data_IF_346263423902
#
_entry.id   IF_346263423902
#
_cell.length_a   1.000
_cell.length_b   1.000
_cell.length_c   1.000
_cell.angle_alpha   90.00
_cell.angle_beta   90.00
_cell.angle_gamma   90.00
#
_symmetry.space_group_name_H-M   'P 1'
#
loop_
_entity.id
_entity.type
_entity.pdbx_description
1 polymer ?
#
# COMPACT_ATOMS: atom_id res chain seq x y z
N UNK A 1 -13.13 1.63 -16.08
CA UNK A 1 -12.35 1.51 -14.64
C UNK A 1 -12.44 2.47 -13.88
N UNK A 2 -13.20 2.41 -12.91
CA UNK A 2 -14.11 3.45 -11.81
C UNK A 2 -15.02 4.54 -12.60
N UNK A 3 -14.43 4.84 -13.45
CA UNK A 3 -15.44 5.98 -14.40
C UNK A 3 -15.36 7.61 -13.87
N UNK A 4 -14.39 7.52 -13.11
CA UNK A 4 -14.25 9.01 -11.94
C UNK A 4 -12.66 9.46 -11.88
N UNK A 5 -12.14 10.47 -11.67
CA UNK A 5 -10.83 10.61 -11.16
C UNK A 5 -10.50 10.43 -9.92
N UNK A 6 -9.80 9.62 -9.28
CA UNK A 6 -9.37 9.23 -7.94
C UNK A 6 -8.36 10.16 -7.57
N UNK A 7 -8.07 10.57 -6.08
CA UNK A 7 -7.05 11.41 -5.60
C UNK A 7 -6.29 10.79 -5.72
N UNK A 8 -5.04 10.67 -5.59
CA UNK A 8 -3.59 10.14 -5.22
C UNK A 8 -3.64 9.19 -5.49
N UNK A 9 -4.55 8.42 -6.96
CA UNK A 9 -4.27 7.19 -7.35
C UNK A 9 -3.45 6.16 -7.03
N UNK A 10 -3.46 4.90 -6.88
CA UNK A 10 -2.51 3.73 -6.31
C UNK A 10 -2.80 3.17 -7.37
N UNK A 11 -3.95 2.42 -6.98
CA UNK A 11 -4.20 0.97 -8.12
C UNK A 11 -5.84 0.63 -8.67
N UNK A 12 -6.91 0.29 -9.41
CA UNK A 12 -8.02 -0.69 -9.30
C UNK A 12 -7.55 -1.58 -8.96
N UNK A 13 -8.38 -1.98 -7.92
CA UNK A 13 -8.52 -3.34 -7.05
C UNK A 13 -9.55 -4.33 -7.54
N UNK A 14 -9.34 -5.30 -8.20
CA UNK A 14 -10.84 -6.26 -8.68
C UNK A 14 -10.82 -7.29 -7.39
N UNK A 15 -10.05 -7.46 -6.14
CA UNK A 15 -10.21 -7.60 -5.29
C UNK A 15 -11.50 -6.87 -4.00
N UNK A 16 -11.17 -5.72 -3.94
CA UNK A 16 -12.06 -5.17 -3.35
C UNK A 16 -13.29 -4.35 -4.29
N UNK A 17 -13.21 -4.71 -5.32
CA UNK A 17 -14.00 -4.13 -6.54
C UNK A 17 -13.92 -2.64 -6.74
N UNK A 18 -13.08 -2.08 -6.19
CA UNK A 18 -12.73 -0.73 -5.79
C UNK A 18 -11.77 0.29 -6.35
N UNK A 19 -11.59 1.18 -7.00
CA UNK A 19 -10.65 2.26 -6.90
C UNK A 19 -9.22 2.66 -5.58
N UNK A 20 -7.92 2.09 -5.38
CA UNK A 20 -7.24 2.54 -4.28
C UNK A 20 -6.39 3.57 -4.64
N UNK A 21 -6.61 4.72 -3.56
CA UNK A 21 -6.46 6.14 -3.43
C UNK A 21 -6.35 6.95 -2.28
N UNK A 22 -5.98 7.99 -2.27
CA UNK A 22 -5.74 8.83 -1.38
C UNK A 22 -6.62 8.22 0.58
N UNK A 23 -8.06 8.24 0.03
CA UNK A 23 -8.96 8.18 0.85
C UNK A 23 -8.90 6.49 1.67
N UNK A 24 -8.90 5.59 1.25
CA UNK A 24 -9.07 4.23 0.86
C UNK A 24 -7.24 3.36 1.16
N UNK A 25 -6.43 4.25 1.37
CA UNK A 25 -4.93 3.57 1.28
C UNK A 25 -4.71 2.98 2.17
N UNK A 26 -5.10 3.49 3.63
CA UNK A 26 -4.82 3.25 4.58
C UNK A 26 -5.48 1.75 4.98
N UNK A 27 -6.72 1.81 4.18
CA UNK A 27 -8.17 0.92 5.14
C UNK A 27 -7.35 -0.67 4.01
N UNK A 28 -6.87 -0.39 2.33
CA UNK A 28 -6.24 -1.37 1.85
C UNK A 28 -5.13 -2.35 2.28
N UNK A 29 -4.03 -1.54 2.94
CA UNK A 29 -3.32 -1.74 3.41
C UNK A 29 -3.33 -2.67 4.96
N UNK A 30 -4.33 -2.39 5.84
CA UNK A 30 -4.77 -2.78 6.74
C UNK A 30 -5.67 -4.11 6.36
N UNK A 31 -5.90 -4.16 5.48
CA UNK A 31 -6.76 -5.52 4.96
C UNK A 31 -5.64 -6.54 4.11
N UNK A 32 -4.30 -6.25 3.58
CA UNK A 32 -3.90 -7.07 3.49
C UNK A 32 -2.91 -7.70 4.55
N UNK A 33 -2.36 -6.21 5.64
CA UNK A 33 -1.99 -7.04 6.87
C UNK A 33 -2.72 -7.70 7.77
N UNK A 34 -3.98 -7.57 8.20
CA UNK A 34 -5.23 -8.14 8.94
C UNK A 34 -5.18 -9.67 8.51
N UNK A 35 -5.13 -9.87 6.53
CA UNK A 35 -5.04 -10.69 6.03
C UNK A 35 -3.91 -11.86 6.26
N UNK A 36 -2.76 -11.25 6.11
CA UNK A 36 -1.69 -11.72 6.85
C UNK A 36 -1.55 -12.61 8.23
N UNK A 37 -1.80 -12.01 9.16
CA UNK A 37 -2.35 -12.42 10.11
C UNK A 37 -3.17 -13.51 10.39
N UNK A 38 -4.25 -13.16 9.98
CA UNK A 38 -5.38 -14.58 9.95
C UNK A 38 -4.89 -15.87 9.26
N UNK A 39 -3.99 -15.42 7.68
CA UNK A 39 -3.62 -16.81 7.10
C UNK A 39 -2.42 -17.59 8.15
N UNK A 40 -1.31 -16.53 8.59
CA UNK A 40 -0.43 -17.18 9.63
C UNK A 40 -1.33 -17.90 10.64
N UNK A 41 -2.15 -17.48 11.38
CA UNK A 41 -3.25 -17.77 12.45
C UNK A 41 -3.93 -18.92 12.66
N UNK A 42 -4.37 -19.20 11.41
CA UNK A 42 -4.99 -20.26 11.04
C UNK A 42 -3.76 -21.52 10.43
N UNK A 43 -2.65 -21.01 9.66
CA UNK A 43 -1.64 -21.92 9.39
C UNK A 43 -0.92 -23.20 10.40
N UNK A 44 -1.13 -22.15 11.99
CA UNK A 44 -0.62 -22.41 13.16
C UNK A 44 -1.56 -23.32 13.90
N UNK A 45 -3.11 -23.15 13.41
CA UNK A 45 -3.88 -23.57 14.47
C UNK A 45 -4.01 -25.05 13.17
N UNK A 46 -3.94 -25.16 12.14
CA UNK A 46 -3.69 -26.21 10.76
C UNK A 46 -2.89 -27.57 11.38
N UNK A 47 -1.88 -26.54 11.56
CA UNK A 47 -0.44 -27.43 11.88
C UNK A 47 -0.69 -28.32 13.57
N UNK A 48 -1.36 -27.89 14.49
CA UNK A 48 -1.80 -28.76 15.02
C UNK A 48 -2.54 -29.57 15.44
N UNK A 49 -3.71 -29.69 14.61
CA UNK A 49 -4.64 -30.80 14.35
C UNK A 49 -3.83 -32.10 13.53
N UNK A 50 -3.98 -33.53 14.09
CA UNK A 50 -3.17 -34.52 13.27
C UNK A 50 -4.42 -34.85 12.41
N UNK A 51 -5.91 -35.02 12.69
CA UNK A 51 -7.10 -35.21 11.43
C UNK A 51 -7.24 -34.00 10.68
N UNK A 52 -7.08 -33.05 11.00
CA UNK A 52 -6.65 -31.93 9.64
C UNK A 52 -5.91 -32.14 9.16
N UNK A 53 -4.65 -32.44 9.17
CA UNK A 53 -3.26 -32.39 8.46
C UNK A 53 -4.12 -33.01 7.72
N UNK A 54 -4.03 -34.67 7.16
CA UNK A 54 -4.53 -35.40 5.88
C UNK A 54 -5.82 -34.89 5.10
N UNK A 55 -6.42 -33.53 5.83
CA UNK A 55 -8.10 -33.64 5.08
C UNK A 55 -7.96 -32.72 4.60
N UNK A 56 -6.76 -31.46 4.88
CA UNK A 56 -6.71 -30.02 4.07
C UNK A 56 -5.68 -29.76 4.14
N UNK A 57 -4.44 -30.68 3.67
CA UNK A 57 -3.36 -30.69 3.02
C UNK A 57 -3.19 -29.68 2.10
N UNK A 58 -4.33 -29.50 0.94
CA UNK A 58 -4.80 -28.50 -0.26
C UNK A 58 -5.14 -27.08 0.45
N UNK A 59 -5.66 -26.97 0.98
CA UNK A 59 -6.34 -25.55 1.96
C UNK A 59 -4.63 -24.88 2.63
N UNK A 60 -3.83 -25.97 3.70
CA UNK A 60 -2.72 -25.53 3.82
C UNK A 60 -1.37 -24.70 2.70
N UNK A 61 -1.66 -25.67 1.55
CA UNK A 61 -1.16 -25.40 0.71
C UNK A 61 -1.28 -23.95 -0.03
N UNK A 62 -3.00 -23.95 -0.18
CA UNK A 62 -3.82 -22.57 -0.70
C UNK A 62 -3.06 -21.45 0.31
N UNK A 63 -3.15 -21.35 1.56
CA UNK A 63 -3.16 -20.61 2.39
C UNK A 63 -1.57 -20.08 2.19
N UNK A 64 -0.69 -20.61 1.81
CA UNK A 64 0.48 -20.37 1.80
C UNK A 64 0.87 -19.49 1.14
N UNK A 65 0.38 -19.81 -0.29
CA UNK A 65 0.67 -19.08 -1.85
C UNK A 65 -0.16 -18.04 -1.69
N UNK A 66 -1.55 -17.83 -0.95
CA UNK A 66 -2.16 -16.73 -0.59
C UNK A 66 -1.24 -16.21 0.20
N UNK A 67 -0.83 -16.42 1.50
CA UNK A 67 -0.22 -15.85 2.21
C UNK A 67 0.71 -15.31 2.10
N UNK A 68 1.93 -15.63 0.75
CA UNK A 68 2.96 -15.43 0.51
C UNK A 68 2.81 -14.36 -0.55
N UNK A 69 1.60 -14.29 -1.08
CA UNK A 69 0.92 -13.41 -2.26
C UNK A 69 0.77 -11.62 -1.62
N UNK A 70 -0.14 -12.13 -0.57
CA UNK A 70 -0.77 -11.45 0.26
C UNK A 70 0.75 -10.14 1.14
N UNK A 71 1.55 -11.49 1.60
CA UNK A 71 2.91 -10.86 2.30
C UNK A 71 3.31 -9.56 1.32
N UNK A 72 4.10 -10.49 -0.09
CA UNK A 72 4.45 -9.58 -0.84
C UNK A 72 4.01 -8.17 -1.35
N UNK A 73 2.54 -8.22 -1.19
CA UNK A 73 2.05 -7.21 -2.00
C UNK A 73 1.95 -6.02 -0.48
N UNK A 74 2.28 -7.11 0.64
CA UNK A 74 2.09 -5.47 1.86
C UNK A 74 3.25 -5.26 1.73
N UNK A 75 4.35 -5.56 1.84
CA UNK A 75 5.82 -5.17 1.43
C UNK A 75 6.07 -4.64 0.68
N UNK A 76 5.53 -4.33 -0.85
CA UNK A 76 5.51 -3.56 -1.91
C UNK A 76 5.09 -2.15 -1.37
N UNK A 77 3.87 -2.46 -0.84
CA UNK A 77 2.76 -0.61 -0.19
C UNK A 77 3.40 -0.75 0.99
N UNK A 78 4.24 -1.38 1.71
CA UNK A 78 4.87 -0.60 2.90
C UNK A 78 6.37 0.11 2.16
N UNK A 79 6.96 -0.66 1.49
CA UNK A 79 7.96 0.20 0.29
C UNK A 79 7.76 1.12 -0.29
N UNK A 80 6.23 1.44 -0.94
CA UNK A 80 5.65 2.49 -1.87
C UNK A 80 5.73 3.74 -1.09
N UNK A 81 4.44 3.37 0.36
CA UNK A 81 3.90 4.38 1.09
C UNK A 81 6.06 4.95 1.82
N UNK A 82 6.50 4.50 2.39
CA UNK A 82 7.65 4.90 2.94
C UNK A 82 8.90 5.85 2.21
N UNK A 83 8.45 5.43 0.47
CA UNK A 83 9.03 6.36 -0.52
C UNK A 83 8.53 7.56 -1.19
N UNK A 84 7.29 7.44 -0.09
CA UNK A 84 5.38 8.59 -0.66
C UNK A 84 5.52 7.94 -2.04
N UNK A 85 5.69 7.18 -2.95
CA UNK A 85 4.87 6.83 -4.09
C UNK A 85 3.65 5.75 -3.92
N UNK A 86 2.70 6.62 -5.31
CA UNK A 86 2.10 5.58 -5.74
C UNK A 86 2.76 4.25 -6.25
N UNK A 87 1.38 3.29 -6.85
CA UNK A 87 2.08 2.24 -7.98
C UNK A 87 1.81 2.89 -8.94
N UNK A 88 0.72 3.70 -9.43
CA UNK A 88 1.31 4.56 -10.89
C UNK A 88 2.28 5.32 -10.97
N UNK A 89 3.03 6.34 -9.72
CA UNK A 89 4.01 7.00 -9.88
C UNK A 89 5.04 6.40 -9.73
N UNK A 90 5.28 5.02 -9.00
CA UNK A 90 6.25 4.14 -9.46
C UNK A 90 6.31 3.14 -10.56
N UNK A 91 5.60 3.15 -10.99
CA UNK A 91 5.13 2.58 -12.50
C UNK A 91 6.10 3.54 -13.88
N UNK A 92 5.45 4.72 -13.52
CA UNK A 92 5.74 6.12 -14.76
C UNK A 92 6.89 6.47 -14.20
N UNK A 93 7.42 6.90 -13.37
CA UNK A 93 8.42 7.56 -12.81
C UNK A 93 9.44 7.04 -11.80
N UNK A 94 9.75 5.57 -12.33
CA UNK A 94 10.44 4.42 -11.19
C UNK A 94 12.24 4.54 -11.09
N UNK A 95 12.44 5.81 -12.56
CA UNK A 95 13.84 6.31 -12.54
C UNK A 95 14.08 7.51 -11.68
N UNK A 96 13.44 8.31 -11.40
CA UNK A 96 13.32 9.50 -10.77
C UNK A 96 12.06 9.55 -9.68
N UNK A 97 12.83 9.76 -8.09
CA UNK A 97 11.40 10.10 -7.12
C UNK A 97 11.44 11.30 -6.69
N UNK A 98 10.99 11.84 -7.78
CA UNK A 98 10.53 13.91 -7.92
C UNK A 98 9.88 14.17 -6.44
N UNK A 99 8.64 13.04 -5.86
CA UNK A 99 7.96 13.26 -4.59
C UNK A 99 8.68 12.73 -3.34
N UNK A 100 9.93 12.27 -3.41
CA UNK A 100 10.69 12.13 -2.08
C UNK A 100 11.40 13.29 -1.45
N UNK A 101 10.26 13.82 -0.40
CA UNK A 101 10.58 15.30 0.23
C UNK A 101 10.28 14.80 1.61
N UNK A 102 10.31 13.77 1.97
CA UNK A 102 10.01 13.21 3.16
C UNK A 102 10.40 12.05 3.99
N UNK A 103 10.88 12.35 5.02
CA UNK A 103 11.62 11.26 5.79
C UNK A 103 10.31 9.98 5.78
N UNK A 104 10.73 9.21 6.14
CA UNK A 104 10.44 7.64 6.45
C UNK A 104 9.03 7.37 6.95
N UNK A 105 9.05 8.83 8.27
CA UNK A 105 8.08 8.69 9.49
C UNK A 105 6.80 9.82 9.09
N UNK A 106 7.69 10.93 7.95
CA UNK A 106 6.24 11.74 7.81
C UNK A 106 5.73 11.14 6.67
N UNK A 107 6.39 10.57 5.69
CA UNK A 107 5.58 9.41 4.59
C UNK A 107 4.74 8.34 5.11
N UNK A 108 4.99 8.04 6.50
CA UNK A 108 4.42 7.06 6.80
C UNK A 108 2.85 7.72 7.55
N UNK A 109 3.57 8.91 8.26
CA UNK A 109 2.48 9.78 9.20
C UNK A 109 1.19 10.14 7.60
N UNK A 110 1.92 10.37 6.65
CA UNK A 110 0.83 10.77 5.29
C UNK A 110 -0.58 10.06 5.31
N UNK A 111 -0.10 8.54 5.50
CA UNK A 111 -1.26 7.51 5.30
C UNK A 111 -2.06 7.23 6.70
N UNK A 112 -1.25 7.00 7.59
CA UNK A 112 -1.76 6.53 8.56
C UNK A 112 -2.36 7.08 9.63
N UNK A 113 -1.86 8.72 9.94
CA UNK A 113 -1.74 9.59 10.73
C UNK A 113 -1.11 9.83 11.66
N UNK A 114 -1.09 11.17 12.00
CA UNK A 114 0.04 11.14 13.52
C UNK A 114 -0.38 10.32 14.56
N UNK A 115 -1.34 9.94 15.31
CA UNK A 115 -2.09 9.54 16.30
C UNK A 115 -1.45 7.57 15.79
N UNK A 116 -0.34 7.48 16.82
CA UNK A 116 -0.04 6.07 16.78
C UNK A 116 -0.67 4.95 16.96
N UNK A 117 -1.48 5.76 18.14
CA UNK A 117 -2.51 4.61 18.77
C UNK A 117 -3.67 4.04 17.94
N UNK A 118 -4.10 5.06 16.30
CA UNK A 118 -4.78 4.80 15.48
C UNK A 118 -4.42 3.97 14.42
N UNK A 119 -2.91 3.60 14.23
CA UNK A 119 -2.59 2.96 13.07
C UNK A 119 -3.27 1.88 12.58
N UNK A 120 -3.08 1.14 13.85
CA UNK A 120 -4.17 0.07 13.60
C UNK A 120 -5.42 -0.23 13.12
N UNK A 121 -5.78 0.59 13.70
CA UNK A 121 -7.42 0.89 13.45
C UNK A 121 -7.94 1.50 12.32
N UNK A 122 -9.11 0.80 11.27
CA UNK A 122 -9.51 1.94 10.13
C UNK A 122 -10.40 2.64 10.03
N UNK A 123 -10.35 3.36 10.81
CA UNK A 123 -10.60 4.81 11.24
C UNK A 123 -9.40 6.17 10.98
N UNK A 124 -10.02 7.32 10.68
CA UNK A 124 -9.01 8.49 10.05
C UNK A 124 -9.04 8.33 8.61
N UNK A 125 -9.56 9.59 8.38
CA UNK A 125 -9.11 10.15 6.68
C UNK A 125 -7.76 11.00 6.60
N UNK A 126 -6.59 10.98 5.68
CA UNK A 126 -5.57 11.24 5.70
C UNK A 126 -6.45 12.87 5.21
N UNK A 127 -5.53 13.88 5.73
CA UNK A 127 -5.65 15.45 5.05
C UNK A 127 -6.02 15.49 3.50
N UNK A 128 -7.25 16.06 2.63
CA UNK A 128 -7.80 16.09 1.56
C UNK A 128 -6.42 17.11 0.91
N UNK A 129 -5.65 17.82 1.37
CA UNK A 129 -4.93 18.70 1.01
C UNK A 129 -3.93 17.90 0.50
N UNK A 130 -3.77 16.47 0.88
CA UNK A 130 -2.49 15.94 0.91
C UNK A 130 -2.28 15.35 -0.63
N UNK A 131 -3.65 15.56 -1.52
CA UNK A 131 -4.11 15.04 -2.59
C UNK A 131 -3.38 15.77 -4.07
N UNK A 132 -3.50 17.02 -3.27
CA UNK A 132 -3.78 18.25 -4.17
C UNK A 132 -2.22 18.90 -4.10
N UNK A 133 -1.57 19.04 -2.70
CA UNK A 133 -0.89 19.90 -2.87
C UNK A 133 0.73 19.19 -2.82
N UNK A 134 1.67 18.69 -3.87
CA UNK A 134 2.59 18.31 -3.80
C UNK A 134 3.72 18.75 -3.60
N UNK A 135 4.53 18.96 -2.65
CA UNK A 135 5.64 19.48 -2.33
C UNK A 135 6.48 18.78 -3.15
N UNK A 136 6.54 19.60 -4.93
CA UNK A 136 7.91 18.89 -5.49
C UNK A 136 8.90 19.38 -5.36
N UNK A 137 9.89 19.28 -5.33
CA UNK A 137 11.61 19.81 -5.34
C UNK A 137 11.76 20.52 -6.48
N UNK A 138 11.12 22.17 -5.98
CA UNK A 138 11.54 23.25 -6.93
C UNK A 138 12.85 23.53 -6.78
N UNK A 139 14.18 22.77 -6.78
CA UNK A 139 15.09 22.96 -6.78
C UNK A 139 15.87 23.32 -8.35
N UNK A 140 16.55 24.32 -8.45
CA UNK A 140 16.98 24.60 -10.08
C UNK A 140 17.44 23.19 -10.77
N UNK A 141 17.62 22.37 -9.74
CA UNK A 141 18.00 20.98 -10.35
C UNK A 141 16.93 20.03 -11.07
N UNK A 142 15.75 20.24 -9.85
CA UNK A 142 14.61 19.35 -10.11
C UNK A 142 13.69 19.87 -11.19
N UNK A 143 13.67 21.38 -11.64
CA UNK A 143 13.13 22.32 -12.74
C UNK A 143 13.87 21.61 -13.57
N UNK A 144 15.43 21.82 -13.77
CA UNK A 144 15.78 21.09 -15.27
C UNK A 144 15.61 19.68 -15.52
N UNK A 145 15.36 18.87 -14.53
CA UNK A 145 14.54 17.62 -15.08
C UNK A 145 13.92 17.38 -15.37
N UNK A 146 12.73 18.39 -15.14
CA UNK A 146 11.18 18.33 -15.40
C UNK A 146 11.37 18.77 -16.52
N UNK A 147 12.36 19.75 -17.03
CA UNK A 147 11.73 20.53 -18.14
C UNK A 147 12.23 19.66 -18.95
N UNK A 148 12.93 18.99 -19.36
CA UNK A 148 13.97 18.42 -20.07
C UNK A 148 12.90 16.79 -20.46
N UNK A 149 12.29 16.59 -19.46
CA UNK A 149 11.49 15.31 -19.43
C UNK A 149 10.27 15.60 -20.47
N UNK A 150 9.65 16.92 -20.64
CA UNK A 150 9.45 17.19 -21.59
C UNK A 150 8.68 17.52 -22.94
N UNK A 151 10.31 16.85 -23.29
CA UNK A 151 10.99 16.75 -24.78
C UNK A 151 11.58 15.55 -25.50
#
# INVERSE_FOLDING_TARGET
MCGMCVMKMDHHCPWTGNCIGLLNHKKFWLFCFYSCVGLITMGIILTKSEEGRKEYDNVMMASFAVGGSVGFLLLLHTYLILNYWSTVEYGALYHENIFKNYSYCEAWQKVFGSNCLLWLVPCGSPDPLEGIDYKADCSPAGLEEAINAEH
#
